data_IF_850622151613
#
_entry.id   IF_850622151613
#
_cell.length_a   1.000
_cell.length_b   1.000
_cell.length_c   1.000
_cell.angle_alpha   90.00
_cell.angle_beta   90.00
_cell.angle_gamma   90.00
#
_symmetry.space_group_name_H-M   'P 1'
#
loop_
_entity.id
_entity.type
_entity.pdbx_description
1 polymer ?
#
# COMPACT_ATOMS: atom_id res chain seq x y z
N UNK A 1 -36.64 -5.27 18.65
CA UNK A 1 -35.41 -5.17 18.91
C UNK A 1 -34.08 -5.87 18.77
N UNK A 2 -33.66 -6.93 17.85
CA UNK A 2 -32.36 -7.73 18.03
C UNK A 2 -31.90 -8.22 18.97
N UNK A 3 -32.06 -9.07 19.42
CA UNK A 3 -30.36 -9.59 20.60
C UNK A 3 -29.27 -9.18 20.23
N UNK A 4 -28.15 -8.77 21.22
CA UNK A 4 -27.28 -8.12 21.26
C UNK A 4 -26.68 -9.65 21.01
N UNK A 5 -27.20 -10.97 20.66
CA UNK A 5 -26.11 -12.12 20.35
C UNK A 5 -26.82 -12.66 19.03
N UNK A 6 -27.07 -11.76 18.43
CA UNK A 6 -27.90 -11.86 17.14
C UNK A 6 -27.35 -10.84 15.82
N UNK A 7 -26.04 -11.92 15.42
CA UNK A 7 -24.83 -10.88 14.43
C UNK A 7 -24.98 -12.28 13.59
N UNK A 8 -23.99 -12.34 12.18
CA UNK A 8 -23.47 -12.73 11.28
C UNK A 8 -22.35 -13.37 12.13
N UNK A 9 -22.14 -14.75 11.66
CA UNK A 9 -21.21 -15.62 12.56
C UNK A 9 -20.00 -15.86 11.19
N UNK A 10 -20.84 -16.38 10.12
CA UNK A 10 -20.18 -16.81 8.89
C UNK A 10 -19.35 -15.59 8.68
N UNK A 11 -18.04 -15.96 8.75
CA UNK A 11 -16.88 -14.90 8.19
C UNK A 11 -16.92 -14.79 6.58
N UNK A 12 -16.93 -15.96 5.90
CA UNK A 12 -17.27 -15.37 4.20
C UNK A 12 -18.70 -14.47 4.05
N UNK A 13 -19.66 -14.85 4.74
CA UNK A 13 -20.70 -14.34 4.44
C UNK A 13 -20.95 -12.75 4.74
N UNK A 14 -20.12 -12.64 5.98
CA UNK A 14 -19.77 -11.21 6.47
C UNK A 14 -18.98 -10.43 5.28
N UNK A 15 -17.67 -10.82 5.22
CA UNK A 15 -16.82 -10.34 3.85
C UNK A 15 -17.94 -10.11 2.34
N UNK A 16 -18.78 -11.06 2.07
CA UNK A 16 -19.81 -10.85 0.75
C UNK A 16 -20.92 -9.47 1.31
N UNK A 17 -21.39 -9.82 2.13
CA UNK A 17 -22.44 -8.66 3.07
C UNK A 17 -21.48 -7.89 2.90
N UNK A 18 -20.15 -7.47 3.43
CA UNK A 18 -19.42 -6.32 3.54
C UNK A 18 -19.19 -5.88 2.26
N UNK A 19 -18.47 -6.31 1.55
CA UNK A 19 -18.06 -5.66 0.32
C UNK A 19 -19.17 -5.45 -0.77
N UNK A 20 -20.31 -6.24 -0.91
CA UNK A 20 -21.66 -5.99 -1.36
C UNK A 20 -22.21 -4.49 -0.76
N UNK A 21 -22.20 -4.13 0.78
CA UNK A 21 -22.98 -2.88 1.10
C UNK A 21 -21.68 -1.62 -0.16
N UNK A 22 -20.21 -2.03 0.60
CA UNK A 22 -19.18 -1.17 -0.07
C UNK A 22 -19.40 -0.63 -1.39
N UNK A 23 -19.94 -1.78 -2.57
CA UNK A 23 -20.24 -1.46 -3.62
C UNK A 23 -21.53 -0.55 -4.36
N UNK A 24 -22.37 -1.03 -3.23
CA UNK A 24 -23.84 -0.24 -3.57
C UNK A 24 -23.71 1.22 -2.80
N UNK A 25 -22.46 1.85 -1.94
CA UNK A 25 -22.64 3.12 -1.48
C UNK A 25 -21.36 3.69 -2.05
N UNK A 26 -20.46 3.28 -2.16
CA UNK A 26 -19.53 3.92 -3.06
C UNK A 26 -19.54 4.78 -4.25
N UNK A 27 -19.29 5.42 -4.70
CA UNK A 27 -18.33 5.99 -5.94
C UNK A 27 -17.43 5.18 -6.18
N UNK A 28 -17.56 3.89 -7.48
CA UNK A 28 -16.75 3.27 -7.85
C UNK A 28 -16.38 3.76 -9.68
N UNK A 29 -17.45 4.79 -10.05
CA UNK A 29 -17.78 4.69 -11.56
C UNK A 29 -16.58 4.93 -12.48
N UNK A 30 -15.50 5.72 -11.46
CA UNK A 30 -14.75 6.18 -12.35
C UNK A 30 -12.82 5.31 -12.20
N UNK A 31 -13.54 4.02 -12.16
CA UNK A 31 -12.31 3.09 -11.56
C UNK A 31 -12.84 2.15 -12.72
N UNK A 32 -11.76 0.86 -13.00
CA UNK A 32 -11.66 -0.52 -14.07
C UNK A 32 -12.26 -1.17 -12.70
N UNK A 33 -12.96 -2.69 -13.38
CA UNK A 33 -13.54 -3.23 -12.86
C UNK A 33 -12.40 -4.12 -11.34
N UNK A 34 -10.73 -3.73 -12.12
CA UNK A 34 -9.66 -4.81 -10.93
C UNK A 34 -9.58 -3.48 -9.95
N UNK A 35 -9.54 -2.03 -10.21
CA UNK A 35 -9.46 -0.65 -9.50
C UNK A 35 -10.00 -0.67 -8.31
N UNK A 36 -11.46 -1.33 -8.90
CA UNK A 36 -12.61 -1.14 -8.10
C UNK A 36 -12.87 -2.52 -6.94
N UNK A 37 -12.04 -3.61 -7.15
CA UNK A 37 -11.63 -5.09 -6.12
C UNK A 37 -10.71 -4.09 -5.35
N UNK A 38 -9.51 -3.25 -5.69
CA UNK A 38 -8.87 -2.73 -4.71
C UNK A 38 -9.33 -1.70 -4.31
N UNK A 39 -9.95 -1.06 -4.34
CA UNK A 39 -10.49 0.21 -3.68
C UNK A 39 -11.66 -0.10 -2.84
N UNK A 40 -12.38 -1.38 -2.74
CA UNK A 40 -13.45 -1.69 -1.93
C UNK A 40 -12.88 -2.59 -0.90
N UNK A 41 -11.27 -3.37 -1.43
CA UNK A 41 -10.45 -3.58 0.21
C UNK A 41 -10.07 -2.73 1.09
N UNK A 42 -9.76 -1.71 0.49
CA UNK A 42 -9.06 -0.75 0.97
C UNK A 42 -10.20 0.19 1.60
N UNK A 43 -11.04 0.07 1.37
CA UNK A 43 -12.59 0.69 2.17
C UNK A 43 -13.01 -0.04 3.46
N UNK A 44 -12.99 -0.92 3.01
CA UNK A 44 -13.87 -2.39 3.65
C UNK A 44 -12.72 -2.25 5.25
N UNK A 45 -11.05 -2.01 4.90
CA UNK A 45 -9.77 -1.63 6.23
C UNK A 45 -9.88 -0.88 7.11
N UNK A 46 -11.12 0.19 6.49
CA UNK A 46 -10.55 1.27 7.51
C UNK A 46 -12.62 1.86 7.51
N UNK A 47 -13.68 1.42 6.79
CA UNK A 47 -15.10 1.50 7.61
C UNK A 47 -15.36 2.94 6.70
N UNK A 48 -14.83 3.52 5.78
CA UNK A 48 -15.07 5.17 5.09
C UNK A 48 -15.31 5.04 3.84
N UNK A 49 -16.17 4.80 3.42
CA UNK A 49 -16.77 4.89 1.81
C UNK A 49 -16.03 6.07 1.65
N UNK A 50 -16.32 6.90 1.72
CA UNK A 50 -15.62 8.60 1.09
C UNK A 50 -14.20 8.42 0.63
N UNK A 51 -13.41 7.51 1.07
CA UNK A 51 -12.22 6.93 0.76
C UNK A 51 -12.05 6.96 -0.71
N UNK A 52 -13.58 6.30 -1.40
CA UNK A 52 -13.37 6.07 -2.92
C UNK A 52 -13.02 6.87 -3.63
N UNK A 53 -13.45 8.32 -3.26
CA UNK A 53 -13.16 9.68 -3.92
C UNK A 53 -11.73 10.11 -3.84
N UNK A 54 -10.64 9.85 -2.76
CA UNK A 54 -9.40 10.05 -2.63
C UNK A 54 -8.40 9.11 -3.16
N UNK A 55 -8.89 8.06 -3.56
CA UNK A 55 -7.83 6.53 -4.44
C UNK A 55 -7.15 7.07 -5.48
N UNK A 56 -6.42 7.63 -5.61
CA UNK A 56 -5.78 7.50 -7.23
C UNK A 56 -5.09 6.00 -7.65
N UNK A 57 -5.40 5.63 -8.98
CA UNK A 57 -4.16 4.66 -9.64
C UNK A 57 -3.72 5.13 -10.96
N UNK A 58 -2.54 4.97 -11.36
CA UNK A 58 -1.35 5.90 -12.29
C UNK A 58 -0.66 4.95 -12.66
N UNK A 59 -0.52 4.80 -13.99
CA UNK A 59 0.33 3.70 -14.68
C UNK A 59 0.40 2.51 -14.90
N UNK A 60 -1.24 2.11 -14.42
CA UNK A 60 -1.78 1.06 -14.92
C UNK A 60 -1.33 -0.21 -13.85
N UNK A 61 -1.16 0.46 -12.33
CA UNK A 61 -0.44 0.07 -11.28
C UNK A 61 -0.88 -1.31 -11.12
N UNK A 62 -2.24 -1.31 -10.79
CA UNK A 62 -2.92 -2.92 -10.28
C UNK A 62 -2.38 -3.79 -11.12
N UNK A 63 -2.63 -3.99 -12.68
CA UNK A 63 -1.59 -4.91 -13.88
C UNK A 63 -0.31 -5.21 -13.32
N UNK A 64 0.16 -4.07 -13.43
CA UNK A 64 1.98 -4.38 -13.09
C UNK A 64 2.28 -4.66 -11.48
N UNK A 65 1.53 -4.60 -10.35
CA UNK A 65 1.55 -5.24 -9.78
C UNK A 65 1.15 -6.48 -9.50
N UNK A 66 0.23 -6.41 -9.65
CA UNK A 66 -0.17 -8.29 -9.86
C UNK A 66 0.80 -9.08 -10.94
N UNK A 67 1.20 -8.45 -12.13
CA UNK A 67 2.54 -9.20 -12.67
C UNK A 67 3.97 -9.46 -12.01
N UNK A 68 4.08 -8.37 -11.26
CA UNK A 68 5.05 -8.47 -10.25
C UNK A 68 4.68 -9.32 -8.74
N UNK A 69 4.22 -9.41 -8.68
CA UNK A 69 3.82 -10.60 -7.46
C UNK A 69 3.71 -11.78 -8.13
N UNK A 70 2.80 -11.68 -9.34
CA UNK A 70 3.13 -13.62 -10.21
C UNK A 70 4.52 -14.06 -10.07
N UNK A 71 5.48 -13.48 -10.61
CA UNK A 71 6.80 -13.47 -10.98
C UNK A 71 7.67 -13.65 -9.40
N UNK A 72 6.98 -13.21 -8.20
CA UNK A 72 7.68 -13.80 -6.89
C UNK A 72 8.39 -12.23 -6.54
N UNK A 73 8.14 -11.17 -7.13
CA UNK A 73 8.78 -9.58 -6.62
C UNK A 73 8.64 -9.40 -5.33
N UNK A 74 9.59 -8.96 -4.51
CA UNK A 74 9.25 -9.28 -2.84
C UNK A 74 8.31 -7.87 -2.98
N UNK A 75 8.03 -7.66 -1.95
CA UNK A 75 7.02 -6.63 -0.80
C UNK A 75 7.69 -5.71 -0.07
N UNK A 76 8.01 -4.81 -0.60
CA UNK A 76 9.12 -3.84 0.61
C UNK A 76 8.36 -2.89 1.61
N UNK A 77 8.28 -3.35 2.87
CA UNK A 77 7.22 -2.55 3.59
C UNK A 77 8.27 -1.15 4.44
N UNK A 78 7.35 -0.04 4.92
CA UNK A 78 8.09 1.03 5.22
C UNK A 78 8.14 1.04 6.91
N UNK A 79 6.89 -0.32 7.51
CA UNK A 79 6.62 -0.44 8.36
C UNK A 79 6.29 -1.98 8.89
N UNK A 80 6.59 -2.21 10.15
CA UNK A 80 6.22 -3.83 10.61
C UNK A 80 4.81 -4.03 10.72
N UNK A 81 3.79 -2.94 10.83
CA UNK A 81 2.54 -2.70 10.43
C UNK A 81 1.88 -3.08 9.24
N UNK A 82 2.30 -2.32 7.84
CA UNK A 82 2.10 -3.12 6.88
C UNK A 82 2.67 -4.48 6.56
N UNK A 83 4.08 -4.53 6.98
CA UNK A 83 4.58 -6.15 6.32
C UNK A 83 3.95 -7.01 7.47
N UNK A 84 3.27 -7.16 8.65
CA UNK A 84 2.06 -8.64 9.13
C UNK A 84 0.51 -8.10 8.95
N UNK A 85 0.16 -7.02 8.20
CA UNK A 85 -1.07 -6.29 7.60
C UNK A 85 -0.98 -7.64 6.26
N UNK A 86 -0.29 -8.17 5.73
CA UNK A 86 0.13 -8.55 4.62
C UNK A 86 -0.52 -9.82 4.91
N UNK A 87 -1.00 -10.48 4.37
CA UNK A 87 -1.55 -12.30 4.26
C UNK A 87 -0.69 -13.05 3.16
N UNK A 88 0.34 -13.69 3.86
CA UNK A 88 1.29 -14.45 2.93
C UNK A 88 0.38 -15.73 1.96
N UNK A 89 -0.61 -16.13 2.58
CA UNK A 89 -1.16 -16.88 2.31
C UNK A 89 -1.75 -16.90 1.00
N UNK A 90 -2.22 -15.65 0.71
CA UNK A 90 -2.98 -14.38 -0.46
C UNK A 90 -1.77 -14.57 -1.12
N UNK A 91 -0.34 -14.53 -1.46
CA UNK A 91 0.59 -13.60 -2.14
C UNK A 91 0.40 -15.12 -3.06
N UNK A 92 0.86 -14.91 -4.11
CA UNK A 92 0.79 -15.88 -5.55
C UNK A 92 1.80 -16.55 -5.73
N UNK A 93 3.36 -16.32 -5.04
CA UNK A 93 3.86 -16.99 -5.25
C UNK A 93 4.91 -16.97 -3.97
N UNK A 94 6.49 -17.50 -4.00
CA UNK A 94 7.31 -17.37 -2.64
C UNK A 94 7.66 -15.70 -2.69
N UNK A 95 7.19 -14.90 -2.50
CA UNK A 95 7.13 -13.51 -2.62
C UNK A 95 7.49 -13.35 -1.16
N UNK A 96 8.90 -12.45 -0.87
CA UNK A 96 9.35 -12.30 0.68
C UNK A 96 8.48 -10.63 0.85
N UNK A 97 8.16 -10.77 2.28
CA UNK A 97 7.50 -9.51 2.75
C UNK A 97 8.92 -8.92 3.39
N UNK A 98 9.26 -7.80 3.07
CA UNK A 98 10.98 -6.99 3.84
C UNK A 98 10.21 -6.11 4.42
N UNK A 99 10.55 -5.40 6.05
CA UNK A 99 10.27 -4.63 6.40
C UNK A 99 12.16 -4.12 7.01
N UNK A 100 12.60 -3.07 6.72
CA UNK A 100 14.18 -3.07 7.27
C UNK A 100 14.03 -1.97 8.33
N UNK A 101 12.99 -1.48 9.21
CA UNK A 101 12.67 -0.63 10.33
C UNK A 101 13.61 -0.89 11.18
N UNK A 102 13.56 -2.27 11.39
CA UNK A 102 14.24 -2.43 12.73
C UNK A 102 15.65 -3.28 12.14
N UNK A 103 16.22 -3.11 11.29
CA UNK A 103 17.47 -3.59 11.58
C UNK A 103 18.46 -3.11 12.01
N UNK A 104 19.42 -3.42 12.41
CA UNK A 104 20.60 -3.18 13.26
C UNK A 104 20.86 -1.71 12.64
N UNK A 105 21.25 -1.95 11.53
CA UNK A 105 21.63 -0.69 10.75
C UNK A 105 21.15 0.23 10.47
N UNK A 106 19.71 0.53 10.49
CA UNK A 106 18.77 1.61 10.86
C UNK A 106 19.34 2.74 11.26
N UNK A 107 19.42 2.55 12.62
CA UNK A 107 19.54 3.73 13.62
C UNK A 107 20.94 4.52 13.53
N UNK A 108 21.83 3.87 13.19
CA UNK A 108 23.20 4.02 13.19
C UNK A 108 22.72 4.72 11.17
N UNK A 109 22.60 4.66 10.52
CA UNK A 109 22.00 5.10 9.23
C UNK A 109 21.18 6.21 9.09
N UNK A 110 19.87 6.39 9.91
CA UNK A 110 19.37 7.74 10.15
C UNK A 110 19.96 8.37 10.77
N UNK A 111 20.93 8.55 11.96
CA UNK A 111 21.88 9.78 12.19
C UNK A 111 23.16 10.08 11.31
N UNK A 112 23.57 8.94 10.59
CA UNK A 112 24.75 9.68 9.59
C UNK A 112 24.16 10.13 8.01
N UNK A 113 22.84 9.87 8.05
CA UNK A 113 22.28 11.36 7.16
C UNK A 113 21.03 12.01 7.63
N UNK A 114 21.09 12.07 8.80
CA UNK A 114 20.69 13.40 9.39
C UNK A 114 18.92 12.99 9.64
N UNK A 115 18.46 11.75 9.24
CA UNK A 115 17.07 11.77 8.53
C UNK A 115 16.72 10.78 9.73
N UNK A 116 15.11 10.43 9.64
CA UNK A 116 14.11 9.42 10.12
C UNK A 116 14.82 8.40 9.75
N UNK A 117 14.15 7.05 10.75
CA UNK A 117 14.73 5.55 10.60
C UNK A 117 13.81 5.47 9.75
N UNK A 118 12.65 5.84 9.42
CA UNK A 118 11.44 5.07 8.28
C UNK A 118 12.31 5.76 7.01
N UNK A 119 12.79 6.98 6.78
CA UNK A 119 13.69 7.18 5.49
C UNK A 119 15.08 6.21 5.44
N UNK A 120 15.75 6.29 6.79
CA UNK A 120 17.31 5.52 6.29
C UNK A 120 16.81 4.28 6.38
N UNK A 121 15.69 2.98 6.79
CA UNK A 121 15.49 1.82 6.49
C UNK A 121 15.34 1.79 4.83
N UNK A 122 14.78 2.56 3.84
CA UNK A 122 14.86 2.25 2.60
C UNK A 122 16.38 2.31 1.73
N UNK A 123 17.60 2.37 2.58
CA UNK A 123 18.63 2.39 1.94
C UNK A 123 19.11 1.20 1.90
N UNK A 124 18.30 0.18 2.63
CA UNK A 124 18.79 -1.62 3.11
C UNK A 124 17.76 -1.78 1.61
N UNK A 125 17.00 -1.24 0.93
CA UNK A 125 16.44 -2.02 -0.29
C UNK A 125 17.20 -1.57 -1.54
N UNK A 126 18.24 -1.04 -1.46
CA UNK A 126 18.76 -0.96 -2.98
C UNK A 126 19.25 -1.85 -3.69
N UNK A 127 19.19 -3.43 -2.92
CA UNK A 127 19.81 -4.42 -4.07
C UNK A 127 18.60 -5.05 -3.92
N UNK A 128 17.20 -5.00 -3.46
CA UNK A 128 15.63 -5.60 -3.77
C UNK A 128 14.66 -4.57 -4.30
N UNK A 129 15.22 -3.64 -4.66
CA UNK A 129 14.22 -2.38 -5.24
C UNK A 129 13.88 -3.24 -6.44
N UNK A 130 14.59 -3.48 -7.38
CA UNK A 130 14.29 -3.26 -8.56
C UNK A 130 13.17 -4.59 -8.82
N UNK A 131 12.07 -4.28 -9.71
CA UNK A 131 10.66 -5.00 -9.87
C UNK A 131 10.22 -5.43 -8.71
N UNK A 132 10.29 -4.78 -7.35
CA UNK A 132 9.56 -4.83 -5.75
C UNK A 132 8.31 -4.66 -6.14
N UNK A 133 7.43 -4.57 -5.31
CA UNK A 133 5.67 -4.02 -5.08
C UNK A 133 6.08 -2.72 -3.68
N UNK A 134 6.30 -1.46 -3.82
CA UNK A 134 6.61 -0.94 -2.37
C UNK A 134 5.81 -0.60 -1.51
N UNK A 135 5.34 -0.58 -0.60
CA UNK A 135 4.03 -0.57 0.08
C UNK A 135 4.51 0.30 1.14
N UNK A 136 4.52 1.79 0.94
CA UNK A 136 4.13 2.76 2.07
C UNK A 136 3.00 3.11 2.91
N UNK A 137 2.94 2.81 3.82
CA UNK A 137 1.25 3.05 4.39
C UNK A 137 1.64 3.85 6.15
N UNK A 138 3.00 4.09 6.34
CA UNK A 138 3.77 4.67 7.60
C UNK A 138 4.28 6.32 7.76
N UNK A 139 4.93 6.11 6.76
CA UNK A 139 6.28 7.97 6.77
C UNK A 139 5.66 8.22 6.00
N UNK A 140 5.88 9.47 5.77
CA UNK A 140 5.66 10.15 4.62
C UNK A 140 7.10 10.88 4.25
N UNK A 141 8.10 10.46 5.32
CA UNK A 141 9.48 10.85 5.34
C UNK A 141 10.33 9.15 4.06
N UNK A 142 9.34 8.16 4.51
CA UNK A 142 10.09 6.94 3.89
C UNK A 142 9.37 7.40 2.00
N UNK A 143 8.32 8.12 2.10
CA UNK A 143 7.94 8.31 0.13
C UNK A 143 8.73 9.36 -0.11
N UNK A 144 9.27 10.64 0.35
CA UNK A 144 10.06 11.32 0.25
C UNK A 144 11.22 10.54 -0.02
N UNK A 145 11.83 9.74 0.54
CA UNK A 145 13.31 8.98 0.50
C UNK A 145 13.64 8.25 -0.46
N UNK A 146 12.04 7.59 -0.95
CA UNK A 146 12.09 6.75 -2.30
C UNK A 146 11.96 7.80 -3.49
N UNK A 147 11.02 8.54 -3.37
CA UNK A 147 11.27 9.72 -4.94
C UNK A 147 12.79 10.05 -4.93
N UNK A 148 13.68 10.54 -4.21
CA UNK A 148 14.74 10.83 -3.86
C UNK A 148 15.98 9.80 -4.47
N UNK A 149 15.82 8.79 -3.88
CA UNK A 149 16.29 7.33 -4.43
C UNK A 149 16.29 7.02 -5.60
N UNK A 150 14.95 7.16 -6.51
CA UNK A 150 14.65 7.20 -7.82
C UNK A 150 15.34 8.33 -8.66
N UNK A 151 15.28 9.35 -8.36
CA UNK A 151 15.80 10.64 -8.65
C UNK A 151 17.60 10.83 -8.53
N UNK A 152 17.79 9.72 -7.79
CA UNK A 152 19.66 9.42 -7.36
C UNK A 152 19.82 8.15 -8.48
N UNK A 153 19.04 7.80 -9.60
CA UNK A 153 18.96 6.42 -10.39
C UNK A 153 19.19 5.08 -9.52
N UNK A 154 18.60 4.39 -8.33
CA UNK A 154 18.14 3.95 -8.08
C UNK A 154 17.53 2.68 -8.69
N UNK A 155 17.79 1.59 -8.96
CA UNK A 155 16.89 0.52 -9.15
C UNK A 155 15.18 0.77 -9.08
N UNK A 156 14.80 0.21 -10.23
CA UNK A 156 13.09 0.62 -10.40
C UNK A 156 12.12 -0.55 -9.28
N UNK A 157 11.08 0.21 -8.75
CA UNK A 157 9.77 -0.70 -8.36
C UNK A 157 9.67 -0.86 -9.49
N UNK A 158 7.98 -1.83 -9.35
CA UNK A 158 7.55 -2.55 -10.85
C UNK A 158 5.95 -1.95 -10.21
N UNK A 159 5.82 -1.22 -8.80
CA UNK A 159 4.70 -0.59 -8.29
C UNK A 159 4.90 0.51 -6.56
N UNK A 160 4.49 1.20 -6.28
CA UNK A 160 4.51 2.20 -5.41
C UNK A 160 3.13 2.45 -4.93
N UNK A 161 2.82 1.64 -3.91
CA UNK A 161 1.26 2.19 -3.21
C UNK A 161 1.80 2.80 -1.82
N UNK A 162 1.96 4.12 -2.15
CA UNK A 162 2.31 5.79 -1.40
C UNK A 162 1.07 5.66 -0.74
N UNK A 163 0.43 5.58 0.32
CA UNK A 163 -0.47 5.37 1.36
C UNK A 163 0.04 6.12 2.77
N UNK A 164 1.18 6.40 3.02
CA UNK A 164 1.18 7.13 4.49
C UNK A 164 0.08 7.90 4.95
N UNK A 165 -0.40 7.95 6.20
CA UNK A 165 -0.99 8.77 7.06
C UNK A 165 -0.59 9.61 7.96
N UNK A 166 -1.17 10.80 7.89
CA UNK A 166 -0.30 11.86 8.92
C UNK A 166 -0.90 13.56 8.24
N UNK A 167 0.16 14.72 9.56
CA UNK A 167 -0.78 15.51 9.53
C UNK A 167 0.60 16.33 8.71
N UNK A 168 1.82 15.82 8.89
CA UNK A 168 3.11 16.67 8.15
C UNK A 168 3.70 15.68 7.12
N UNK A 169 3.81 16.80 5.72
CA UNK A 169 4.21 15.26 4.66
C UNK A 169 3.16 14.20 4.14
N UNK A 170 2.41 13.79 4.56
CA UNK A 170 1.49 12.66 3.84
C UNK A 170 1.04 13.19 3.14
N UNK A 171 0.21 14.19 2.88
CA UNK A 171 0.00 14.54 1.36
C UNK A 171 0.67 15.43 0.34
N UNK A 172 1.40 16.06 0.80
CA UNK A 172 2.56 16.69 0.47
C UNK A 172 3.38 15.33 -0.60
N UNK A 173 4.06 14.26 0.06
CA UNK A 173 4.71 13.13 -0.12
C UNK A 173 3.87 12.19 -1.37
N UNK A 174 2.63 12.18 -1.10
CA UNK A 174 1.61 11.97 -2.65
C UNK A 174 1.84 12.37 -3.90
N UNK A 175 1.92 13.74 -3.18
CA UNK A 175 1.12 14.61 -4.27
C UNK A 175 2.39 15.22 -5.05
N UNK A 176 3.35 14.65 -4.32
CA UNK A 176 4.90 14.95 -5.31
C UNK A 176 4.94 13.04 -6.27
N UNK A 177 4.47 12.01 -5.57
CA UNK A 177 4.55 10.99 -6.12
C UNK A 177 3.86 11.08 -7.17
N UNK A 178 2.53 11.91 -7.60
CA UNK A 178 1.62 12.09 -8.50
C UNK A 178 1.67 13.02 -9.46
N UNK A 179 2.25 14.19 -9.12
CA UNK A 179 3.02 15.01 -9.92
C UNK A 179 4.09 14.42 -11.03
N UNK A 180 4.92 13.92 -10.36
CA UNK A 180 6.00 13.26 -11.01
C UNK A 180 6.43 12.02 -10.79
N UNK A 181 5.24 10.95 -11.59
CA UNK A 181 5.65 9.61 -10.95
C UNK A 181 7.14 8.73 -11.62
N UNK A 182 7.78 9.35 -11.62
CA UNK A 182 9.33 8.62 -12.40
C UNK A 182 8.89 7.63 -13.33
N UNK A 183 8.13 7.77 -14.08
CA UNK A 183 7.17 6.52 -14.81
C UNK A 183 6.91 5.31 -14.20
N UNK A 184 6.61 5.81 -12.79
CA UNK A 184 6.07 4.22 -11.73
C UNK A 184 4.94 3.98 -11.79
N UNK A 185 4.52 3.26 -12.14
CA UNK A 185 3.02 2.95 -11.50
C UNK A 185 2.56 2.77 -10.28
N UNK A 186 1.68 3.63 -9.87
CA UNK A 186 1.37 4.04 -8.49
C UNK A 186 -0.12 3.97 -8.29
N UNK A 187 -0.01 3.74 -6.54
CA UNK A 187 -1.13 3.72 -6.02
C UNK A 187 -1.50 4.95 -4.92
N UNK A 188 -2.05 5.95 -4.79
CA UNK A 188 -2.01 6.52 -3.56
C UNK A 188 -3.59 6.84 -2.91
N UNK A 189 -3.68 7.46 -1.90
CA UNK A 189 -5.27 8.20 -0.95
C UNK A 189 -4.72 9.66 -0.94
N UNK A 190 -5.16 10.59 -1.61
CA UNK A 190 -5.06 12.20 -1.71
C UNK A 190 -5.67 12.51 -0.21
N UNK A 191 -4.43 13.70 0.34
CA UNK A 191 -4.68 14.35 1.42
C UNK A 191 -3.85 13.23 2.73
N UNK A 192 -4.45 13.84 3.99
CA UNK A 192 -3.65 12.69 5.23
C UNK A 192 -4.29 11.70 5.55
N UNK A 193 -5.10 11.38 4.87
CA UNK A 193 -5.95 9.53 4.88
C UNK A 193 -5.13 8.60 4.46
N UNK A 194 -4.83 7.58 4.48
CA UNK A 194 -3.89 6.85 4.80
C UNK A 194 -3.78 5.94 5.75
N UNK A 195 -2.18 4.58 5.93
CA UNK A 195 -2.31 4.32 6.45
C UNK A 195 -1.72 2.66 6.58
N UNK A 196 -1.56 1.87 7.71
CA UNK A 196 -0.64 0.49 7.40
C UNK A 196 -1.88 -0.42 7.01
N UNK A 197 -3.33 -0.15 7.43
CA UNK A 197 -4.06 -0.92 7.35
C UNK A 197 -4.73 -0.99 5.91
N UNK A 198 -4.90 -0.17 5.35
CA UNK A 198 -5.22 0.48 3.62
C UNK A 198 -4.06 -0.13 3.07
N UNK A 199 -3.15 0.24 3.00
CA UNK A 199 -1.45 -0.05 2.23
C UNK A 199 -1.81 -1.66 2.61
N UNK A 200 -1.77 -2.16 3.39
CA UNK A 200 -1.85 -3.87 3.82
C UNK A 200 -3.39 -4.55 2.79
N UNK A 201 -4.38 -3.95 2.68
CA UNK A 201 -5.56 -3.97 2.11
C UNK A 201 -5.56 -4.12 0.74
N UNK A 202 -4.25 -3.09 0.31
CA UNK A 202 -4.37 -2.95 -1.09
C UNK A 202 -3.13 -3.95 -1.78
N UNK A 203 -2.05 -4.31 -1.19
CA UNK A 203 -1.52 -5.35 -0.92
C UNK A 203 -2.39 -6.55 -1.43
N UNK A 204 -3.03 -7.01 -0.34
CA UNK A 204 -4.08 -8.48 -0.24
C UNK A 204 -4.74 -8.14 -1.20
N UNK A 205 -5.36 -7.06 -2.03
CA UNK A 205 -6.39 -7.24 -3.25
C UNK A 205 -5.55 -7.81 -4.80
N UNK A 206 -3.73 -7.04 -4.37
CA UNK A 206 -3.32 -6.88 -5.97
C UNK A 206 -2.77 -8.70 -5.89
N UNK A 207 -2.80 -9.29 -4.68
CA UNK A 207 -2.04 -10.37 -4.66
C UNK A 207 -2.80 -11.84 -4.91
N UNK A 208 -4.06 -11.22 -4.96
CA UNK A 208 -5.20 -12.29 -5.12
C UNK A 208 -6.74 -11.59 -5.73
N UNK A 209 -6.67 -11.92 -7.19
CA UNK A 209 -8.12 -11.31 -7.35
C UNK A 209 -9.55 -12.12 -7.28
N UNK A 210 -10.48 -11.23 -6.59
CA UNK A 210 -11.42 -11.47 -6.19
C UNK A 210 -11.68 -11.43 -4.87
N UNK A 211 -12.60 -12.11 -3.96
CA UNK A 211 -12.93 -11.75 -2.37
C UNK A 211 -11.67 -13.31 -2.37
#
# INVERSE_FOLDING_TARGET
MASPADYLRDGHAIYERSFAIIRAEADLSRFSPEESDVAVRMIHACGMIELAARIVFGGGVVATARAALASGAPVLCDSEMVAHGVTRARLPAANKVVCTLRDPRTPALAEQLGTTRSAAALELWRDRLDGAVVAIGNAPTALFRLLEMLDDGAPRPAAILGVPVGFVGAAESKDALAANPRGMPFLIVRGRAGGSAMTAAAVNALARAGI
#
